data_IF_646384033348
#
_entry.id   IF_646384033348
#
_cell.length_a   1.000
_cell.length_b   1.000
_cell.length_c   1.000
_cell.angle_alpha   90.00
_cell.angle_beta   90.00
_cell.angle_gamma   90.00
#
_symmetry.space_group_name_H-M   'P 1'
#
loop_
_entity.id
_entity.type
_entity.pdbx_description
1 polymer ?
#
# COMPACT_ATOMS: atom_id res chain seq x y z
N UNK A 1 -25.33 -15.66 60.89
CA UNK A 1 -23.83 -15.68 60.96
C UNK A 1 -23.29 -17.43 61.40
N UNK A 2 -22.81 -17.76 60.25
CA UNK A 2 -21.42 -17.60 59.97
C UNK A 2 -21.15 -17.28 58.24
N UNK A 3 -20.13 -16.11 58.01
CA UNK A 3 -19.35 -15.10 56.86
C UNK A 3 -19.19 -16.40 55.94
N UNK A 4 -19.69 -15.78 54.36
CA UNK A 4 -19.39 -16.49 53.14
C UNK A 4 -18.46 -15.46 52.86
N UNK A 5 -16.97 -15.61 52.20
CA UNK A 5 -16.69 -14.26 51.45
C UNK A 5 -16.50 -14.44 50.27
N UNK A 6 -16.73 -13.70 49.18
CA UNK A 6 -17.18 -13.03 47.80
C UNK A 6 -15.48 -13.21 47.16
N UNK A 7 -15.41 -14.74 46.48
CA UNK A 7 -14.39 -14.88 45.52
C UNK A 7 -14.26 -13.29 44.37
N UNK A 8 -12.62 -13.87 44.46
CA UNK A 8 -11.91 -12.95 43.45
C UNK A 8 -13.15 -12.90 41.79
N UNK A 9 -13.32 -11.35 41.53
CA UNK A 9 -13.82 -10.94 39.97
C UNK A 9 -12.29 -11.40 39.44
N UNK A 10 -12.92 -11.47 37.95
CA UNK A 10 -11.76 -12.41 37.02
C UNK A 10 -11.57 -10.82 36.20
N UNK A 11 -10.73 -10.13 36.30
CA UNK A 11 -10.63 -8.81 35.78
C UNK A 11 -9.93 -9.50 34.38
N UNK A 12 -10.81 -9.20 33.33
CA UNK A 12 -10.58 -8.59 32.07
C UNK A 12 -9.14 -8.37 31.59
N UNK A 13 -8.43 -9.15 30.98
CA UNK A 13 -6.78 -8.48 30.28
C UNK A 13 -7.44 -8.08 29.35
N UNK A 14 -7.54 -6.36 29.06
CA UNK A 14 -7.32 -6.03 27.91
C UNK A 14 -6.28 -6.12 27.42
N UNK A 15 -7.17 -6.88 26.22
CA UNK A 15 -5.73 -7.40 24.32
C UNK A 15 -5.01 -6.22 24.27
N UNK A 16 -3.75 -6.44 24.06
CA UNK A 16 -2.63 -5.37 23.88
C UNK A 16 -3.53 -5.20 22.01
N UNK A 17 -3.44 -4.23 21.43
CA UNK A 17 -3.58 -3.90 20.76
C UNK A 17 -2.16 -4.34 19.59
N UNK A 18 -2.38 -5.11 18.17
CA UNK A 18 -1.06 -5.22 17.42
C UNK A 18 -0.76 -3.49 16.84
N UNK A 19 0.80 -3.25 16.96
CA UNK A 19 1.26 -2.50 16.32
C UNK A 19 1.01 -2.73 14.70
N UNK A 20 1.38 -1.64 13.98
CA UNK A 20 1.91 -2.17 12.66
C UNK A 20 3.27 -2.53 12.53
N UNK A 21 3.02 -3.48 11.74
CA UNK A 21 4.11 -4.39 10.72
C UNK A 21 5.26 -4.01 11.39
N UNK A 22 5.60 -4.72 12.60
CA UNK A 22 6.83 -5.60 13.03
C UNK A 22 7.49 -6.33 12.37
N UNK A 23 8.18 -6.37 11.02
CA UNK A 23 9.00 -6.82 10.40
C UNK A 23 10.04 -7.93 11.26
N UNK A 24 9.99 -9.07 11.22
CA UNK A 24 10.83 -10.17 12.39
C UNK A 24 12.10 -9.36 12.68
N UNK A 25 12.25 -9.13 14.06
CA UNK A 25 13.91 -8.44 14.69
C UNK A 25 14.81 -9.49 14.35
N UNK A 26 14.58 -10.92 14.09
CA UNK A 26 14.96 -12.13 13.79
C UNK A 26 16.25 -12.05 12.77
N UNK A 27 15.83 -11.24 11.65
CA UNK A 27 17.21 -11.20 10.63
C UNK A 27 17.59 -9.81 9.83
N UNK A 28 17.51 -8.73 11.03
CA UNK A 28 18.46 -7.49 11.22
C UNK A 28 19.80 -8.11 10.72
N UNK A 29 20.41 -7.58 9.84
CA UNK A 29 21.80 -7.72 9.82
C UNK A 29 22.57 -6.41 10.73
N UNK A 30 23.78 -7.25 11.79
CA UNK A 30 24.48 -6.01 12.47
C UNK A 30 24.79 -5.27 12.05
N UNK A 31 24.34 -3.94 12.72
CA UNK A 31 24.96 -2.71 12.40
C UNK A 31 26.31 -2.66 12.08
N UNK A 32 26.98 -2.14 10.88
CA UNK A 32 28.28 -1.77 10.73
C UNK A 32 28.60 -0.62 9.77
N UNK A 33 29.83 -0.11 10.44
CA UNK A 33 30.21 1.09 10.01
C UNK A 33 30.35 0.89 8.40
N UNK A 34 29.52 1.59 7.55
CA UNK A 34 29.71 1.69 6.00
C UNK A 34 31.37 1.49 5.51
N UNK A 35 31.43 0.56 4.87
CA UNK A 35 32.46 -0.12 4.48
C UNK A 35 33.06 0.50 2.96
N UNK A 36 33.74 1.29 2.44
CA UNK A 36 33.96 1.78 1.08
C UNK A 36 35.08 0.50 0.23
N UNK A 37 34.34 0.76 -1.03
CA UNK A 37 34.86 -0.32 -2.05
C UNK A 37 35.70 0.71 -2.83
N UNK A 38 36.93 0.43 -3.12
CA UNK A 38 38.29 1.10 -4.03
C UNK A 38 37.85 1.25 -5.13
N UNK A 39 37.49 0.24 -5.58
CA UNK A 39 36.98 0.33 -6.95
C UNK A 39 35.81 1.02 -7.71
N UNK A 40 35.63 1.81 -8.65
CA UNK A 40 33.95 1.84 -9.45
C UNK A 40 33.48 0.90 -9.55
N UNK A 41 32.29 0.46 -9.55
CA UNK A 41 31.39 -0.70 -9.72
C UNK A 41 30.02 -0.27 -10.56
N UNK A 42 30.33 -0.48 -11.66
CA UNK A 42 28.75 -0.45 -12.85
C UNK A 42 27.67 -1.45 -12.12
N UNK A 43 26.50 -0.66 -11.73
CA UNK A 43 25.62 -1.18 -11.32
C UNK A 43 24.78 -1.69 -12.49
N UNK A 44 23.58 -2.77 -12.23
CA UNK A 44 23.11 -3.45 -13.37
C UNK A 44 21.46 -3.18 -13.05
N UNK A 45 20.78 -4.37 -13.29
CA UNK A 45 19.11 -4.43 -13.43
C UNK A 45 18.93 -4.33 -12.09
N UNK A 46 17.64 -3.15 -12.17
CA UNK A 46 16.79 -2.92 -10.69
C UNK A 46 16.24 -4.36 -10.22
N UNK A 47 15.98 -3.79 -8.82
CA UNK A 47 15.58 -5.09 -8.04
C UNK A 47 14.26 -4.55 -6.87
N UNK A 48 13.62 -5.58 -6.69
CA UNK A 48 12.27 -4.93 -5.53
C UNK A 48 13.43 -4.34 -4.03
N UNK A 49 12.66 -3.47 -3.66
CA UNK A 49 13.20 -2.36 -2.49
C UNK A 49 13.99 -1.55 -2.67
N UNK A 50 13.68 -1.31 -3.99
CA UNK A 50 14.68 -0.07 -4.40
C UNK A 50 16.09 0.18 -4.62
N UNK A 51 16.32 -1.09 -5.06
CA UNK A 51 17.97 -1.52 -5.25
C UNK A 51 18.45 -1.74 -6.48
N UNK A 52 19.53 -1.48 -7.27
CA UNK A 52 20.46 -1.94 -8.33
C UNK A 52 20.68 -2.55 -7.82
N UNK A 53 21.34 -4.28 -8.41
CA UNK A 53 22.14 -5.60 -8.62
C UNK A 53 23.40 -5.49 -9.19
N UNK A 54 24.66 -5.29 -8.27
CA UNK A 54 25.95 -5.67 -8.66
C UNK A 54 26.80 -6.74 -8.14
N UNK A 55 27.98 -6.59 -9.02
CA UNK A 55 29.10 -7.50 -7.87
C UNK A 55 30.26 -7.33 -7.39
N UNK A 56 30.61 -6.98 -6.25
CA UNK A 56 31.64 -6.37 -5.82
C UNK A 56 32.29 -7.59 -5.73
N UNK A 57 33.47 -8.14 -6.21
CA UNK A 57 34.22 -9.72 -6.07
C UNK A 57 33.10 -10.82 -6.95
N UNK A 58 33.10 -11.69 -5.85
CA UNK A 58 32.08 -12.99 -6.43
C UNK A 58 30.77 -12.73 -5.42
N UNK A 59 30.30 -11.63 -5.04
CA UNK A 59 29.39 -11.43 -4.11
C UNK A 59 28.42 -10.61 -4.82
N UNK A 60 27.16 -11.32 -4.64
CA UNK A 60 26.28 -10.16 -5.02
C UNK A 60 25.78 -8.95 -4.41
N UNK A 61 25.71 -7.93 -4.78
CA UNK A 61 25.61 -6.46 -4.00
C UNK A 61 24.51 -6.14 -4.54
N UNK A 62 23.47 -5.72 -3.23
CA UNK A 62 22.15 -5.04 -3.66
C UNK A 62 22.42 -3.41 -3.16
N UNK A 63 22.44 -2.77 -4.57
CA UNK A 63 22.84 -0.94 -4.10
C UNK A 63 21.80 -0.04 -4.30
N UNK A 64 21.89 0.79 -3.29
CA UNK A 64 20.92 1.82 -3.42
C UNK A 64 21.35 3.05 -3.92
N UNK A 65 20.45 3.74 -4.25
CA UNK A 65 20.65 5.52 -4.91
C UNK A 65 21.91 5.23 -6.21
N UNK A 66 21.53 4.63 -7.08
CA UNK A 66 21.80 4.42 -8.14
C UNK A 66 21.01 3.76 -9.10
N UNK A 67 20.83 4.67 -10.36
CA UNK A 67 19.99 4.11 -11.72
C UNK A 67 20.95 2.59 -12.52
N UNK A 68 19.92 2.16 -12.85
CA UNK A 68 20.71 0.35 -13.98
C UNK A 68 21.89 1.55 -14.93
N UNK A 69 22.83 0.66 -14.68
CA UNK A 69 23.90 1.06 -16.01
C UNK A 69 25.15 2.10 -15.23
N UNK A 70 24.75 2.51 -13.98
CA UNK A 70 25.31 4.11 -13.84
C UNK A 70 26.77 3.15 -13.47
N UNK A 71 28.35 4.17 -13.06
CA UNK A 71 29.17 3.69 -12.62
C UNK A 71 29.14 4.39 -11.20
N UNK A 72 29.39 4.03 -9.77
CA UNK A 72 29.39 4.36 -9.29
C UNK A 72 30.83 4.09 -7.99
N UNK A 73 30.90 5.18 -6.71
CA UNK A 73 31.87 4.60 -5.57
C UNK A 73 30.62 3.96 -4.40
N UNK A 74 30.58 2.82 -4.12
CA UNK A 74 30.40 2.12 -3.30
C UNK A 74 30.76 2.01 -1.75
N UNK A 75 29.65 2.16 -0.72
CA UNK A 75 29.84 1.89 0.76
C UNK A 75 28.75 0.60 1.20
N UNK A 76 29.81 -0.40 1.58
CA UNK A 76 29.07 -1.27 2.13
C UNK A 76 28.54 -1.21 3.42
N UNK A 77 26.92 -0.68 3.68
CA UNK A 77 26.42 -0.92 4.84
C UNK A 77 25.67 -2.44 5.91
N UNK A 78 26.10 -3.45 5.25
CA UNK A 78 25.58 -4.35 5.65
C UNK A 78 26.29 -5.90 4.73
N UNK A 79 26.72 -6.71 5.54
CA UNK A 79 27.25 -7.86 4.70
C UNK A 79 26.52 -8.85 5.28
N UNK A 80 25.81 -10.23 4.79
CA UNK A 80 25.44 -11.22 4.59
C UNK A 80 25.82 -12.51 4.27
N UNK A 81 25.65 -13.58 4.67
CA UNK A 81 26.73 -14.73 4.50
C UNK A 81 26.89 -15.06 2.91
N UNK A 82 25.72 -14.50 1.55
CA UNK A 82 25.78 -14.97 0.58
C UNK A 82 25.53 -13.70 -0.45
N UNK A 83 24.94 -12.41 -0.05
CA UNK A 83 24.25 -10.84 -0.45
C UNK A 83 25.00 -9.86 0.56
N UNK A 84 25.35 -8.85 -0.22
CA UNK A 84 25.92 -7.26 0.58
C UNK A 84 24.53 -6.55 0.21
N UNK A 85 24.82 -5.28 1.33
CA UNK A 85 23.95 -4.02 0.64
C UNK A 85 25.02 -3.12 1.14
N UNK A 86 24.84 -2.02 -0.16
CA UNK A 86 25.44 -1.00 0.30
C UNK A 86 24.97 0.28 -0.72
N UNK A 87 25.17 1.28 0.03
CA UNK A 87 24.69 2.47 -0.89
C UNK A 87 25.75 3.28 -2.10
N UNK A 88 25.26 3.88 -3.29
CA UNK A 88 26.26 4.63 -3.83
C UNK A 88 26.51 6.02 -3.00
N UNK A 89 27.64 5.54 -2.97
CA UNK A 89 28.27 7.22 -1.73
C UNK A 89 28.67 8.32 -3.39
N UNK A 90 28.93 8.19 -4.40
CA UNK A 90 29.41 8.74 -5.40
C UNK A 90 29.11 8.42 -6.73
N UNK A 91 28.38 9.40 -7.64
CA UNK A 91 28.06 8.93 -9.25
C UNK A 91 28.95 9.07 -9.83
N UNK A 92 30.01 8.26 -10.81
CA UNK A 92 30.98 8.70 -11.89
C UNK A 92 30.20 8.89 -13.10
N UNK A 93 29.38 8.34 -13.41
CA UNK A 93 28.59 8.28 -14.64
C UNK A 93 27.70 8.13 -14.45
N UNK A 94 26.60 9.28 -14.15
CA UNK A 94 25.27 8.91 -14.32
C UNK A 94 24.05 8.83 -15.70
N UNK A 95 22.99 8.34 -14.94
CA UNK A 95 22.19 8.13 -15.94
C UNK A 95 21.43 9.60 -16.52
N UNK A 96 21.27 9.66 -17.27
CA UNK A 96 20.38 10.85 -18.27
C UNK A 96 19.21 11.28 -17.81
N UNK A 97 18.36 10.33 -16.57
CA UNK A 97 17.27 10.40 -16.09
C UNK A 97 18.12 10.68 -14.70
N UNK A 98 18.78 10.71 -14.31
CA UNK A 98 19.38 11.07 -13.00
C UNK A 98 19.06 12.64 -12.32
N UNK A 99 18.51 12.48 -11.18
CA UNK A 99 18.22 14.58 -10.75
C UNK A 99 18.83 14.46 -9.59
N UNK A 100 18.59 15.67 -8.93
CA UNK A 100 18.97 15.85 -7.47
C UNK A 100 17.83 15.14 -6.60
N UNK A 101 18.33 14.92 -5.59
CA UNK A 101 17.29 13.89 -5.00
C UNK A 101 16.20 14.75 -4.14
N UNK A 102 14.66 14.49 -4.46
CA UNK A 102 14.32 15.50 -3.84
C UNK A 102 13.54 15.70 -2.45
N UNK A 103 14.44 14.90 -1.79
CA UNK A 103 14.54 14.88 -0.05
C UNK A 103 15.51 14.35 0.56
N UNK A 104 17.22 15.26 0.52
CA UNK A 104 18.52 14.90 0.53
C UNK A 104 18.79 13.62 1.81
N UNK A 105 17.82 14.02 2.54
CA UNK A 105 18.00 13.79 4.16
C UNK A 105 17.59 11.84 3.40
N UNK A 106 17.17 11.50 2.65
CA UNK A 106 16.51 10.20 2.22
C UNK A 106 17.92 9.63 1.12
N UNK A 107 19.16 10.26 0.71
CA UNK A 107 19.95 9.71 0.18
C UNK A 107 21.19 9.00 1.60
N UNK A 108 22.28 8.48 0.43
CA UNK A 108 22.88 7.75 1.20
C UNK A 108 23.41 7.79 2.19
N UNK A 109 23.26 6.60 3.48
CA UNK A 109 23.40 6.64 4.66
C UNK A 109 22.49 7.20 5.42
N UNK A 110 21.29 8.24 4.15
CA UNK A 110 19.98 8.63 5.51
C UNK A 110 18.72 7.85 5.54
N UNK A 111 17.48 8.28 5.91
CA UNK A 111 16.26 7.88 6.15
C UNK A 111 15.88 7.09 4.84
N UNK A 112 14.63 6.02 5.53
CA UNK A 112 14.20 5.49 4.25
C UNK A 112 12.34 6.27 3.80
N UNK A 113 12.21 5.69 2.67
CA UNK A 113 10.75 6.33 2.04
C UNK A 113 10.65 7.50 1.03
N UNK A 114 12.22 7.28 0.15
CA UNK A 114 12.77 8.20 -0.96
C UNK A 114 13.02 7.61 -1.82
N UNK A 115 13.57 6.15 -1.93
CA UNK A 115 14.48 5.08 -2.27
C UNK A 115 14.61 5.68 -4.05
N UNK A 116 13.84 6.11 -4.66
CA UNK A 116 13.87 6.50 -6.27
C UNK A 116 13.65 8.02 -6.71
N UNK A 117 14.21 8.93 -5.46
CA UNK A 117 13.96 10.36 -5.75
C UNK A 117 15.11 10.86 -6.28
N UNK A 118 16.26 10.14 -7.00
CA UNK A 118 17.02 10.73 -7.44
C UNK A 118 16.76 10.34 -8.71
N UNK A 119 15.76 10.11 -9.25
CA UNK A 119 15.30 9.84 -10.30
C UNK A 119 14.19 10.78 -11.22
N UNK A 120 14.00 11.13 -12.49
CA UNK A 120 12.80 11.53 -13.43
C UNK A 120 11.96 10.60 -12.97
N UNK A 121 10.40 11.10 -12.93
CA UNK A 121 9.55 10.20 -12.17
C UNK A 121 8.91 9.17 -13.70
N UNK A 122 9.12 9.24 -14.87
CA UNK A 122 9.21 8.44 -16.14
C UNK A 122 9.87 7.46 -15.63
N UNK A 123 11.02 7.32 -15.40
CA UNK A 123 12.61 6.64 -15.19
C UNK A 123 11.86 6.04 -14.08
N UNK A 124 11.34 6.65 -12.66
CA UNK A 124 11.11 4.91 -11.64
C UNK A 124 9.84 4.65 -11.93
N UNK A 125 8.46 4.96 -12.87
CA UNK A 125 7.66 4.18 -13.44
C UNK A 125 8.67 3.07 -14.23
N UNK A 126 9.49 2.96 -15.17
CA UNK A 126 10.15 2.45 -15.55
C UNK A 126 10.65 1.28 -15.03
N UNK A 127 11.52 1.66 -13.55
CA UNK A 127 12.04 1.28 -12.90
C UNK A 127 11.29 0.04 -12.40
N UNK A 128 10.01 0.59 -11.66
CA UNK A 128 8.72 0.15 -11.32
C UNK A 128 8.28 -1.10 -11.92
N UNK A 129 7.92 -1.29 -13.16
CA UNK A 129 7.66 -2.18 -14.37
C UNK A 129 8.54 -3.19 -14.84
N UNK A 130 9.72 -2.78 -14.68
CA UNK A 130 10.68 -4.07 -14.73
C UNK A 130 10.64 -4.75 -13.66
N UNK A 131 10.45 -4.22 -12.49
CA UNK A 131 10.73 -5.13 -11.26
C UNK A 131 9.52 -5.95 -10.92
N UNK A 132 7.90 -5.40 -11.16
CA UNK A 132 7.27 -6.19 -11.70
C UNK A 132 7.34 -7.20 -12.69
N UNK A 133 7.82 -7.22 -14.18
CA UNK A 133 7.83 -7.91 -14.89
C UNK A 133 8.75 -8.76 -14.86
N UNK A 134 9.82 -8.82 -13.92
CA UNK A 134 10.76 -10.16 -13.14
C UNK A 134 10.37 -10.49 -12.49
N UNK A 135 9.55 -10.01 -11.20
CA UNK A 135 8.97 -10.78 -9.90
C UNK A 135 7.66 -11.93 -10.26
N UNK A 136 6.81 -11.31 -11.56
CA UNK A 136 6.10 -12.21 -12.35
C UNK A 136 6.69 -13.75 -12.67
N UNK A 137 7.65 -13.66 -13.44
CA UNK A 137 8.54 -14.47 -14.15
C UNK A 137 9.58 -15.26 -13.00
N UNK A 138 10.43 -14.49 -12.11
CA UNK A 138 11.07 -15.43 -11.43
C UNK A 138 10.46 -16.49 -10.38
N UNK A 139 9.15 -15.78 -10.10
CA UNK A 139 8.12 -16.32 -8.52
C UNK A 139 7.58 -16.88 -9.16
N UNK A 140 6.52 -16.05 -10.12
CA UNK A 140 5.07 -16.75 -10.55
C UNK A 140 5.71 -17.84 -11.64
N UNK A 141 6.61 -18.08 -12.43
CA UNK A 141 7.17 -18.54 -13.56
C UNK A 141 6.64 -18.09 -14.90
N UNK A 142 7.06 -18.93 -15.84
CA UNK A 142 7.09 -18.49 -17.02
C UNK A 142 5.13 -18.54 -17.83
N UNK A 143 4.92 -19.51 -17.73
CA UNK A 143 3.13 -19.71 -17.62
C UNK A 143 2.73 -17.86 -16.99
N UNK A 144 2.91 -17.59 -15.89
CA UNK A 144 2.57 -16.78 -14.99
C UNK A 144 3.12 -15.19 -16.01
N UNK A 145 3.69 -15.28 -16.01
CA UNK A 145 5.16 -14.45 -16.99
C UNK A 145 4.28 -14.05 -18.46
N UNK A 146 3.87 -15.15 -19.01
CA UNK A 146 2.97 -14.93 -20.39
C UNK A 146 1.50 -14.56 -20.44
N UNK A 147 0.79 -14.70 -19.19
CA UNK A 147 -0.21 -14.64 -19.10
C UNK A 147 -0.51 -13.12 -19.09
N UNK A 148 0.22 -12.51 -18.07
CA UNK A 148 0.50 -11.14 -17.87
C UNK A 148 1.38 -10.45 -18.92
N UNK A 149 1.63 -11.11 -19.39
CA UNK A 149 2.61 -10.16 -20.94
C UNK A 149 1.34 -10.40 -22.33
N UNK A 150 0.47 -11.27 -21.97
CA UNK A 150 -0.88 -11.47 -23.18
C UNK A 150 -1.77 -10.44 -22.59
N UNK A 151 -1.84 -10.40 -21.22
CA UNK A 151 -3.43 -10.03 -20.52
C UNK A 151 -3.82 -8.42 -21.04
N UNK A 152 -5.15 -8.17 -21.49
CA UNK A 152 -5.23 -6.68 -21.85
C UNK A 152 -4.60 -5.77 -20.69
N UNK A 153 -4.22 -4.66 -21.09
CA UNK A 153 -3.52 -3.56 -20.02
C UNK A 153 -2.19 -3.59 -20.55
N UNK A 154 -1.56 -3.11 -19.49
CA UNK A 154 -0.19 -3.10 -19.46
C UNK A 154 1.10 -3.08 -18.20
N UNK A 155 2.21 -4.04 -18.55
CA UNK A 155 3.12 -4.60 -17.63
C UNK A 155 3.73 -2.91 -16.75
N UNK A 156 3.20 -1.80 -17.54
CA UNK A 156 3.69 -0.46 -17.50
C UNK A 156 2.76 0.17 -15.99
N UNK A 157 3.62 0.94 -14.86
CA UNK A 157 3.41 1.36 -14.46
C UNK A 157 2.84 2.77 -14.46
N UNK A 158 1.35 3.35 -14.33
CA UNK A 158 0.83 4.41 -14.99
C UNK A 158 1.22 5.13 -13.52
N UNK A 159 1.38 6.62 -14.02
CA UNK A 159 0.79 7.76 -12.85
C UNK A 159 -0.18 7.63 -12.33
N UNK A 160 -0.51 8.12 -11.13
CA UNK A 160 -1.96 8.52 -10.48
C UNK A 160 -1.69 10.09 -10.14
N UNK A 161 -3.23 10.39 -10.26
CA UNK A 161 -3.04 12.67 -9.88
C UNK A 161 -1.87 13.14 -10.62
N UNK A 162 -2.61 14.36 -10.39
CA UNK A 162 -1.87 15.57 -10.65
C UNK A 162 -0.52 15.85 -9.88
N UNK A 163 0.20 15.61 -11.33
CA UNK A 163 1.43 16.22 -10.63
C UNK A 163 2.23 14.61 -9.35
N UNK A 164 3.48 13.68 -10.22
CA UNK A 164 3.96 12.98 -9.39
C UNK A 164 5.71 13.70 -9.18
N UNK A 165 5.19 14.75 -8.35
CA UNK A 165 6.74 15.70 -7.95
C UNK A 165 6.81 15.33 -6.44
N UNK A 166 5.72 15.49 -5.98
CA UNK A 166 5.49 15.01 -4.61
C UNK A 166 4.51 15.47 -3.84
N UNK A 167 4.25 15.69 -2.37
CA UNK A 167 3.24 16.22 -1.78
C UNK A 167 1.50 15.34 -1.77
N UNK A 168 1.92 14.31 -2.15
CA UNK A 168 0.84 13.56 -1.94
C UNK A 168 0.62 12.82 -0.68
N UNK A 169 1.10 12.74 0.36
CA UNK A 169 1.19 12.61 1.77
C UNK A 169 0.36 12.88 2.74
N UNK A 170 -1.37 12.46 2.32
CA UNK A 170 -1.98 12.64 3.19
C UNK A 170 -1.69 12.12 4.69
N UNK A 171 -1.13 11.05 5.00
CA UNK A 171 -0.34 10.73 6.67
C UNK A 171 1.23 10.61 6.28
N UNK A 172 2.10 10.84 8.01
CA UNK A 172 3.37 11.15 8.12
C UNK A 172 3.12 10.49 9.82
N UNK A 173 4.31 9.48 9.34
CA UNK A 173 4.53 8.77 10.57
C UNK A 173 6.16 8.90 10.79
N UNK A 174 6.37 9.90 11.95
CA UNK A 174 7.75 10.15 13.17
C UNK A 174 7.96 9.56 14.14
N UNK A 175 9.32 9.29 14.19
CA UNK A 175 9.75 9.29 15.41
C UNK A 175 10.40 9.86 15.98
N UNK A 176 10.75 10.28 17.28
CA UNK A 176 11.18 11.10 17.88
C UNK A 176 12.87 10.89 18.23
N UNK A 177 13.87 11.63 17.77
CA UNK A 177 15.02 11.39 18.30
C UNK A 177 15.40 11.29 19.72
N UNK A 178 16.83 11.21 19.74
CA UNK A 178 17.63 11.14 21.21
C UNK A 178 17.41 12.21 21.63
N UNK A 179 17.38 13.62 20.74
CA UNK A 179 17.62 15.04 21.28
C UNK A 179 15.98 15.63 21.72
N UNK A 180 14.75 14.82 21.12
CA UNK A 180 14.03 15.64 21.24
C UNK A 180 13.02 15.94 20.39
N UNK A 181 13.46 15.68 18.99
CA UNK A 181 13.05 16.90 17.41
C UNK A 181 12.68 15.18 16.56
N UNK A 182 11.50 15.55 15.79
CA UNK A 182 11.05 14.64 15.30
C UNK A 182 12.26 14.10 13.97
N UNK A 183 11.87 12.87 13.33
CA UNK A 183 12.88 11.93 13.10
C UNK A 183 12.01 10.94 11.99
N UNK A 184 13.12 10.36 11.12
CA UNK A 184 13.18 8.84 10.72
C UNK A 184 14.12 7.56 11.12
N UNK A 185 13.55 6.89 10.76
CA UNK A 185 14.62 5.93 11.26
C UNK A 185 15.67 5.60 9.80
N UNK A 186 16.90 5.53 10.25
CA UNK A 186 18.27 5.64 8.82
C UNK A 186 17.74 3.85 8.45
N UNK A 187 17.45 3.95 6.94
CA UNK A 187 17.15 2.63 6.54
C UNK A 187 17.51 1.48 6.68
N UNK A 188 16.90 0.34 7.33
CA UNK A 188 16.70 -0.56 7.86
C UNK A 188 17.55 -0.42 9.50
N UNK A 189 17.82 0.26 9.91
CA UNK A 189 17.89 0.28 11.60
C UNK A 189 17.26 0.80 12.47
N UNK A 190 17.64 1.45 13.69
CA UNK A 190 16.78 1.56 14.94
C UNK A 190 17.69 2.48 15.12
N UNK A 191 18.94 3.11 14.69
CA UNK A 191 18.88 4.93 14.59
C UNK A 191 17.67 5.52 13.97
N UNK A 192 17.83 6.73 14.69
CA UNK A 192 16.72 7.96 14.13
C UNK A 192 16.98 8.63 13.95
N UNK A 193 17.47 9.54 12.61
CA UNK A 193 18.34 10.55 12.19
C UNK A 193 16.95 11.55 12.06
N UNK A 194 17.09 12.83 12.45
CA UNK A 194 16.38 14.44 12.52
C UNK A 194 15.98 14.19 11.33
N UNK A 195 14.67 14.76 10.93
CA UNK A 195 14.66 15.39 9.38
C UNK A 195 13.89 16.52 9.43
N UNK A 196 14.38 17.48 8.00
CA UNK A 196 13.88 18.80 8.04
C UNK A 196 13.49 19.48 7.19
N UNK A 197 12.87 18.54 6.39
CA UNK A 197 11.71 18.93 5.68
C UNK A 197 10.87 17.45 5.26
N UNK A 198 9.79 17.72 4.88
CA UNK A 198 8.88 16.42 4.35
C UNK A 198 8.38 16.65 2.55
N UNK A 199 9.02 17.00 1.91
CA UNK A 199 8.62 17.03 0.99
C UNK A 199 7.21 16.41 0.03
N UNK A 200 7.37 15.17 0.60
CA UNK A 200 6.43 14.09 0.16
C UNK A 200 4.94 14.84 1.18
N UNK A 201 5.23 14.93 2.04
CA UNK A 201 3.70 15.82 2.67
C UNK A 201 2.88 16.37 2.13
N UNK A 202 1.72 15.85 1.89
CA UNK A 202 0.52 17.00 1.60
C UNK A 202 0.43 18.26 2.27
N UNK A 203 0.73 19.67 1.08
CA UNK A 203 0.96 20.72 1.89
C UNK A 203 0.06 21.64 2.74
N UNK A 204 -1.29 20.52 2.90
CA UNK A 204 -2.61 21.17 4.22
C UNK A 204 -2.03 20.46 5.64
N UNK A 205 -0.71 19.69 5.45
CA UNK A 205 -0.18 19.46 6.80
C UNK A 205 0.37 20.61 7.60
N UNK A 206 0.16 20.59 8.70
CA UNK A 206 1.07 21.81 9.09
C UNK A 206 2.77 21.34 9.60
N UNK A 207 3.65 21.35 7.86
CA UNK A 207 4.52 20.62 8.32
C UNK A 207 5.87 21.54 9.20
N UNK A 208 5.82 23.19 8.82
CA UNK A 208 6.83 23.83 9.57
C UNK A 208 6.42 23.47 10.79
N UNK A 209 4.83 23.45 11.97
CA UNK A 209 4.96 23.44 13.10
C UNK A 209 5.25 21.92 13.52
N UNK A 210 5.39 20.63 12.68
CA UNK A 210 5.23 19.62 12.63
C UNK A 210 7.06 19.70 13.39
N UNK A 211 7.92 20.13 12.35
CA UNK A 211 9.55 20.31 12.30
C UNK A 211 9.94 21.14 13.30
N UNK A 212 8.82 21.76 13.83
CA UNK A 212 9.67 23.31 14.66
C UNK A 212 9.65 22.56 16.41
N UNK A 213 8.40 21.38 16.39
CA UNK A 213 8.58 20.75 17.61
C UNK A 213 9.73 20.03 18.36
N UNK A 214 10.09 20.19 19.47
CA UNK A 214 11.10 19.90 20.33
C UNK A 214 10.95 19.11 21.42
N UNK A 215 12.03 18.90 22.60
CA UNK A 215 11.96 18.88 24.04
C UNK A 215 10.89 17.42 23.71
N UNK A 216 10.43 16.95 23.02
CA UNK A 216 9.20 15.63 22.73
C UNK A 216 10.43 14.26 23.57
N UNK A 217 9.79 14.04 24.21
CA UNK A 217 10.32 12.22 24.61
C UNK A 217 10.55 11.18 23.58
N UNK A 218 12.28 11.19 23.79
CA UNK A 218 12.53 10.78 22.93
C UNK A 218 11.83 8.58 22.76
N UNK A 219 11.99 8.51 21.25
CA UNK A 219 11.56 7.36 20.67
C UNK A 219 9.97 7.57 20.80
N UNK A 220 9.27 8.72 21.60
CA UNK A 220 7.82 8.86 21.00
C UNK A 220 7.55 8.90 19.30
N UNK A 221 5.74 8.71 19.03
CA UNK A 221 5.46 8.32 17.76
C UNK A 221 4.59 9.25 17.58
N UNK A 222 4.92 10.23 16.30
CA UNK A 222 4.51 11.43 15.92
C UNK A 222 3.60 10.68 14.96
N UNK A 223 2.11 11.16 14.60
CA UNK A 223 1.85 11.26 13.00
C UNK A 223 0.47 12.20 13.05
N UNK A 224 0.96 12.73 11.74
CA UNK A 224 -0.01 13.99 11.37
C UNK A 224 -0.24 13.67 10.09
N UNK A 225 -1.50 13.39 9.91
CA UNK A 225 -2.79 13.05 9.13
C UNK A 225 -3.57 14.26 8.67
N UNK A 226 -4.02 14.51 7.35
CA UNK A 226 -5.28 15.47 6.85
C UNK A 226 -6.23 14.60 5.84
N UNK A 227 -7.13 14.97 6.37
CA UNK A 227 -8.43 14.66 5.00
C UNK A 227 -8.63 15.32 3.78
N UNK A 228 -9.19 14.33 3.15
CA UNK A 228 -9.85 15.02 1.59
C UNK A 228 -11.24 15.73 2.29
N UNK A 229 -11.87 15.42 2.83
CA UNK A 229 -13.03 16.05 2.87
C UNK A 229 -13.41 17.30 3.32
N UNK A 230 -14.54 17.87 3.75
CA UNK A 230 -15.07 18.96 4.36
C UNK A 230 -14.94 18.64 6.26
N UNK A 231 -14.22 19.49 6.43
CA UNK A 231 -13.84 19.11 8.27
C UNK A 231 -14.53 20.47 8.88
N UNK A 232 -15.65 20.42 10.34
CA UNK A 232 -16.33 21.71 10.44
C UNK A 232 -14.86 22.01 11.63
N UNK A 233 -14.18 21.10 11.65
CA UNK A 233 -12.86 21.47 12.39
C UNK A 233 -11.43 21.71 12.38
N UNK A 234 -11.93 21.68 10.91
CA UNK A 234 -10.10 21.95 9.97
C UNK A 234 -9.73 20.57 9.59
N UNK A 235 -8.31 20.54 8.97
CA UNK A 235 -8.21 19.56 8.19
C UNK A 235 -6.95 18.44 8.61
N UNK A 236 -6.30 19.34 9.28
CA UNK A 236 -5.27 18.03 10.05
C UNK A 236 -5.33 18.22 11.40
N UNK A 237 -4.60 16.78 11.47
CA UNK A 237 -4.50 16.34 12.89
C UNK A 237 -3.14 15.88 13.47
N UNK A 238 -2.54 15.90 14.43
CA UNK A 238 -1.54 16.14 14.66
C UNK A 238 -1.54 14.93 16.18
N UNK A 239 -0.87 13.77 16.37
CA UNK A 239 -0.57 12.95 17.26
C UNK A 239 0.66 12.70 17.96
N UNK A 240 0.93 12.35 19.24
CA UNK A 240 1.86 11.90 19.85
C UNK A 240 1.59 10.57 20.85
N UNK A 241 2.62 9.62 20.48
CA UNK A 241 1.75 8.23 21.04
C UNK A 241 0.44 8.04 21.03
N UNK A 242 -0.34 8.31 19.86
CA UNK A 242 -1.88 8.08 19.90
C UNK A 242 -2.63 9.04 20.17
N UNK A 243 -2.52 10.40 21.08
CA UNK A 243 -2.86 11.64 21.39
C UNK A 243 -3.05 12.51 20.95
N UNK A 244 -4.00 13.05 20.68
CA UNK A 244 -4.16 14.35 19.81
C UNK A 244 -3.28 15.57 20.70
N UNK A 245 -2.58 16.29 20.04
CA UNK A 245 -1.73 17.97 20.54
C UNK A 245 -2.77 18.82 20.99
N UNK A 246 -2.59 19.05 22.36
CA UNK A 246 -3.44 20.25 22.55
C UNK A 246 -3.92 21.30 21.40
N UNK A 247 -4.85 22.11 21.31
CA UNK A 247 -4.57 23.00 20.18
C UNK A 247 -4.76 22.33 18.54
N UNK A 248 -4.39 21.15 18.08
CA UNK A 248 -5.02 20.39 16.72
C UNK A 248 -6.52 20.97 16.82
N UNK A 249 -7.04 21.68 15.62
CA UNK A 249 -7.84 21.47 15.15
C UNK A 249 -8.98 20.29 14.74
N UNK A 250 -8.59 19.02 15.07
CA UNK A 250 -9.69 18.10 14.89
C UNK A 250 -10.11 17.44 16.63
N UNK A 251 -11.18 17.40 16.64
CA UNK A 251 -12.37 16.76 18.17
C UNK A 251 -12.48 15.70 18.48
N UNK A 252 -12.49 15.22 16.85
CA UNK A 252 -13.58 14.02 17.27
C UNK A 252 -12.99 12.79 16.98
N UNK A 253 -11.82 12.00 17.04
CA UNK A 253 -11.27 11.17 16.99
C UNK A 253 -11.00 10.78 15.32
N UNK A 254 -11.50 11.02 14.18
CA UNK A 254 -12.18 11.00 12.99
C UNK A 254 -11.59 11.97 11.78
N UNK A 255 -11.46 11.91 10.98
CA UNK A 255 -11.19 12.61 9.49
C UNK A 255 -12.17 12.40 8.97
N UNK A 256 -12.45 13.22 7.76
CA UNK A 256 -13.27 13.55 6.14
C UNK A 256 -12.37 13.40 5.57
N UNK A 257 -12.54 12.14 4.79
CA UNK A 257 -12.62 11.94 3.37
C UNK A 257 -13.44 12.11 2.39
N UNK A 258 -13.08 12.70 1.66
CA UNK A 258 -14.14 12.58 0.54
C UNK A 258 -13.59 12.24 -1.32
N UNK A 259 -13.56 11.03 -1.53
CA UNK A 259 -13.04 9.82 -2.87
C UNK A 259 -14.03 10.93 -3.95
N UNK A 260 -13.51 11.35 -5.07
CA UNK A 260 -14.05 11.55 -5.97
C UNK A 260 -14.24 10.28 -6.76
N UNK A 261 -15.06 9.69 -7.41
CA UNK A 261 -15.22 8.69 -8.29
C UNK A 261 -15.96 8.79 -9.61
N UNK A 262 -16.56 7.56 -10.10
CA UNK A 262 -17.17 8.02 -11.52
C UNK A 262 -18.59 7.91 -11.32
N UNK A 263 -19.02 7.61 -9.87
CA UNK A 263 -20.41 7.86 -9.43
C UNK A 263 -20.89 8.64 -8.81
N UNK A 264 -19.50 9.77 -8.62
CA UNK A 264 -19.59 11.38 -7.55
C UNK A 264 -18.84 10.84 -6.15
N UNK A 265 -19.09 12.33 -6.03
CA UNK A 265 -18.04 12.11 -4.21
C UNK A 265 -18.79 11.24 -3.64
N UNK A 266 -17.74 10.00 -3.04
CA UNK A 266 -18.17 9.14 -1.98
C UNK A 266 -17.19 9.75 -0.72
N UNK A 267 -18.02 10.20 0.60
CA UNK A 267 -17.74 10.35 1.91
C UNK A 267 -17.61 9.15 2.63
N UNK A 268 -16.50 9.57 3.62
CA UNK A 268 -15.81 8.52 4.47
C UNK A 268 -15.66 8.89 5.63
N UNK A 269 -15.64 8.52 7.20
CA UNK A 269 -15.33 9.02 8.15
C UNK A 269 -13.75 7.90 8.61
N UNK A 270 -12.67 8.11 8.86
CA UNK A 270 -11.35 8.09 8.56
C UNK A 270 -10.86 7.78 10.29
N UNK A 271 -11.16 6.74 10.97
CA UNK A 271 -10.34 6.86 12.40
C UNK A 271 -8.85 7.22 11.97
N UNK A 272 -8.42 8.53 13.06
CA UNK A 272 -6.98 9.15 12.88
C UNK A 272 -5.87 8.30 13.50
N UNK A 273 -5.54 7.29 13.76
CA UNK A 273 -5.14 6.30 14.06
C UNK A 273 -4.96 5.13 13.41
N UNK A 274 -6.27 4.64 12.55
CA UNK A 274 -6.55 3.65 11.67
C UNK A 274 -5.49 3.98 10.56
N UNK A 275 -6.07 2.74 9.28
CA UNK A 275 -5.27 2.55 7.91
C UNK A 275 -5.89 2.85 7.57
N UNK A 276 -5.52 3.90 6.62
CA UNK A 276 -5.90 4.24 5.06
C UNK A 276 -4.96 4.40 3.97
N UNK A 277 -5.16 4.47 2.98
CA UNK A 277 -4.38 4.73 1.28
C UNK A 277 -3.85 6.55 1.94
N UNK A 278 -2.19 6.51 2.02
CA UNK A 278 -1.52 7.78 2.46
C UNK A 278 -1.76 8.65 1.06
N UNK A 279 -1.99 7.99 0.13
CA UNK A 279 -1.44 9.36 -1.18
C UNK A 279 -3.40 9.95 -1.87
N UNK A 280 -2.98 11.34 -1.77
CA UNK A 280 -4.41 12.05 -2.45
C UNK A 280 -4.90 11.38 -3.34
N UNK A 281 -5.01 10.80 -4.31
CA UNK A 281 -5.34 10.62 -5.65
C UNK A 281 -5.57 8.79 -5.34
N UNK A 282 -4.71 7.97 -4.46
CA UNK A 282 -5.05 6.66 -4.62
C UNK A 282 -6.36 6.17 -4.43
N UNK A 283 -7.23 6.21 -3.48
CA UNK A 283 -8.47 6.31 -3.52
C UNK A 283 -9.69 6.28 -4.59
N UNK A 284 -9.55 7.16 -4.89
CA UNK A 284 -9.94 7.29 -6.27
C UNK A 284 -9.30 6.36 -7.34
N UNK A 285 -8.23 6.42 -7.66
CA UNK A 285 -7.66 5.36 -8.59
C UNK A 285 -7.73 3.87 -8.34
N UNK A 286 -8.13 3.60 -7.38
CA UNK A 286 -8.15 1.91 -6.47
C UNK A 286 -9.62 1.97 -7.30
N UNK A 287 -10.60 2.65 -6.79
CA UNK A 287 -12.08 2.59 -7.00
C UNK A 287 -12.10 2.29 -8.27
N UNK A 288 -11.96 3.42 -9.61
CA UNK A 288 -11.57 3.02 -10.78
C UNK A 288 -11.10 1.77 -11.42
N UNK A 289 -9.61 1.67 -10.66
CA UNK A 289 -9.33 0.18 -11.21
C UNK A 289 -10.06 -1.20 -10.70
N UNK A 290 -10.66 -1.11 -9.95
CA UNK A 290 -11.49 -2.33 -8.99
C UNK A 290 -12.10 -2.58 -9.80
N UNK A 291 -13.32 -1.50 -9.78
CA UNK A 291 -14.57 -1.68 -10.36
C UNK A 291 -14.39 -1.88 -11.98
N UNK A 292 -13.86 -1.07 -12.59
CA UNK A 292 -13.48 -1.19 -14.03
C UNK A 292 -13.07 -2.78 -14.64
N UNK A 293 -12.50 -3.24 -13.50
CA UNK A 293 -11.69 -4.65 -13.96
C UNK A 293 -12.98 -5.67 -13.30
N UNK A 294 -13.82 -5.27 -12.45
CA UNK A 294 -14.86 -6.37 -12.02
C UNK A 294 -15.77 -6.12 -12.82
N UNK A 295 -16.25 -5.06 -13.84
CA UNK A 295 -17.21 -5.08 -15.21
C UNK A 295 -16.21 -5.71 -16.48
N UNK A 296 -15.06 -6.27 -16.20
CA UNK A 296 -14.41 -6.10 -17.34
C UNK A 296 -14.02 -5.34 -18.54
N UNK A 297 -13.85 -3.61 -18.07
CA UNK A 297 -13.26 -3.02 -18.87
C UNK A 297 -11.66 -2.67 -18.65
N UNK A 298 -10.78 -1.61 -19.14
CA UNK A 298 -10.24 -0.90 -18.77
C UNK A 298 -10.41 0.09 -18.14
N UNK A 299 -8.72 0.05 -16.94
CA UNK A 299 -9.68 1.42 -16.17
C UNK A 299 -9.12 2.93 -17.09
N UNK A 300 -9.84 3.87 -17.17
CA UNK A 300 -9.68 4.89 -17.52
C UNK A 300 -8.63 6.16 -17.59
N UNK A 301 -7.31 5.74 -18.75
CA UNK A 301 -5.95 6.33 -18.25
C UNK A 301 -6.44 8.22 -17.67
N UNK A 302 -7.35 8.85 -18.13
CA UNK A 302 -7.23 10.59 -18.13
C UNK A 302 -8.11 10.44 -16.21
N UNK A 303 -8.74 9.66 -15.98
CA UNK A 303 -9.40 9.48 -14.60
C UNK A 303 -8.26 8.90 -13.75
N UNK A 304 -7.25 7.93 -14.00
CA UNK A 304 -6.71 7.62 -12.92
C UNK A 304 -5.05 8.97 -13.21
N UNK A 305 -5.32 9.71 -13.88
CA UNK A 305 -4.83 10.86 -14.08
C UNK A 305 -5.03 11.74 -13.21
N UNK A 306 -6.66 12.18 -12.84
CA UNK A 306 -7.24 13.03 -12.05
C UNK A 306 -7.70 14.25 -13.32
N UNK A 307 -7.49 13.70 -14.34
CA UNK A 307 -7.75 14.77 -15.34
C UNK A 307 -9.48 14.68 -16.01
N UNK A 308 -10.26 13.98 -15.39
CA UNK A 308 -11.53 14.08 -15.74
C UNK A 308 -11.99 12.28 -16.45
N UNK A 309 -13.05 11.56 -16.53
CA UNK A 309 -12.89 10.42 -17.39
C UNK A 309 -13.96 10.32 -17.71
N UNK A 310 -14.37 8.99 -19.24
CA UNK A 310 -15.64 8.79 -19.73
C UNK A 310 -16.79 9.14 -18.81
N UNK A 311 -17.84 10.23 -18.98
CA UNK A 311 -19.06 9.94 -18.71
C UNK A 311 -19.47 9.21 -18.72
N UNK A 312 -20.01 8.50 -19.05
CA UNK A 312 -20.48 7.29 -19.23
C UNK A 312 -19.96 5.33 -18.91
N UNK A 313 -18.78 5.98 -18.20
CA UNK A 313 -17.93 4.87 -17.72
C UNK A 313 -18.76 4.18 -16.67
N UNK A 314 -19.36 4.91 -15.73
CA UNK A 314 -20.54 4.64 -14.25
C UNK A 314 -21.17 3.74 -15.11
N UNK A 315 -21.76 4.11 -15.65
CA UNK A 315 -23.31 3.13 -16.57
C UNK A 315 -22.68 1.88 -17.19
N UNK A 316 -21.19 1.91 -18.04
CA UNK A 316 -21.00 0.96 -18.29
C UNK A 316 -20.41 -0.23 -17.06
N UNK A 317 -20.16 0.34 -16.05
CA UNK A 317 -19.49 -0.76 -14.87
C UNK A 317 -20.81 -1.04 -13.82
N UNK A 318 -22.30 -0.12 -13.79
CA UNK A 318 -23.47 -0.27 -12.97
C UNK A 318 -24.19 -1.47 -14.26
N UNK A 319 -24.20 -1.39 -15.68
CA UNK A 319 -24.98 -2.36 -16.60
C UNK A 319 -24.20 -3.69 -16.38
N UNK A 320 -22.63 -3.95 -16.13
CA UNK A 320 -22.42 -5.02 -15.73
C UNK A 320 -22.07 -6.00 -14.45
N UNK A 321 -22.34 -4.96 -13.52
CA UNK A 321 -22.51 -5.16 -12.17
C UNK A 321 -23.55 -5.52 -11.54
N UNK A 322 -24.75 -4.53 -11.85
CA UNK A 322 -26.22 -4.73 -11.31
C UNK A 322 -26.83 -5.86 -11.03
N UNK A 323 -26.67 -6.44 -10.08
CA UNK A 323 -27.29 -7.35 -9.43
C UNK A 323 -26.56 -8.29 -8.89
N UNK A 324 -25.11 -8.11 -9.28
CA UNK A 324 -24.58 -9.42 -9.08
C UNK A 324 -24.19 -9.60 -7.45
N UNK A 325 -23.79 -10.55 -7.13
CA UNK A 325 -23.41 -11.30 -5.62
C UNK A 325 -21.86 -10.83 -5.87
N UNK A 326 -21.14 -10.35 -5.11
CA UNK A 326 -19.65 -9.77 -4.67
C UNK A 326 -19.40 -10.10 -3.46
N UNK A 327 -18.41 -10.88 -3.02
CA UNK A 327 -17.60 -10.79 -2.14
C UNK A 327 -16.10 -9.88 -2.13
N UNK A 328 -15.82 -9.01 -0.95
CA UNK A 328 -15.06 -8.16 -0.41
C UNK A 328 -13.91 -8.76 0.32
N UNK A 329 -13.00 -9.41 0.56
CA UNK A 329 -11.96 -9.73 1.29
C UNK A 329 -10.87 -8.59 1.50
N UNK A 330 -10.31 -7.95 2.69
CA UNK A 330 -9.46 -7.87 3.66
C UNK A 330 -10.15 -5.64 3.40
N UNK A 331 -11.52 -5.57 3.55
CA UNK A 331 -12.05 -4.77 3.02
C UNK A 331 -12.12 -3.27 4.19
N UNK A 332 -11.05 -3.51 5.07
CA UNK A 332 -10.36 -2.04 5.77
C UNK A 332 -11.76 -1.18 6.47
N UNK A 333 -11.26 -0.14 5.98
CA UNK A 333 -13.12 0.66 6.29
C UNK A 333 -13.82 0.99 5.51
N UNK A 334 -13.87 -0.09 4.59
CA UNK A 334 -14.62 -0.08 3.10
C UNK A 334 -14.89 1.23 2.57
N UNK A 335 -13.57 1.31 1.40
CA UNK A 335 -13.36 2.69 0.65
C UNK A 335 -14.38 1.59 -0.67
N UNK A 336 -13.75 0.45 -1.21
CA UNK A 336 -13.89 -0.38 -2.15
C UNK A 336 -15.52 -0.94 -1.57
N UNK A 337 -16.06 -1.35 -0.47
CA UNK A 337 -17.41 -2.03 -0.04
C UNK A 337 -18.42 -0.68 -0.62
N UNK A 338 -17.46 0.75 -0.30
CA UNK A 338 -18.81 1.43 -0.73
C UNK A 338 -18.85 1.60 -2.32
N UNK A 339 -18.06 1.94 -3.01
CA UNK A 339 -18.42 1.86 -4.23
C UNK A 339 -18.94 0.80 -5.36
N UNK A 340 -18.19 -0.65 -4.58
CA UNK A 340 -19.07 -1.56 -4.97
C UNK A 340 -20.27 -2.03 -4.86
N UNK A 341 -21.09 -1.54 -3.54
CA UNK A 341 -22.64 -1.69 -3.45
C UNK A 341 -23.30 -0.32 -4.38
N UNK A 342 -22.62 0.91 -4.74
CA UNK A 342 -22.98 1.91 -5.78
C UNK A 342 -23.27 0.71 -7.56
N UNK A 343 -22.08 0.27 -7.10
CA UNK A 343 -22.09 -0.14 -8.68
C UNK A 343 -23.38 -1.76 -8.69
N UNK A 344 -23.56 -2.32 -7.81
CA UNK A 344 -24.15 -3.76 -8.12
C UNK A 344 -25.51 -3.05 -7.49
N UNK A 345 -25.99 -2.01 -7.21
CA UNK A 345 -27.50 -1.43 -6.90
C UNK A 345 -28.37 -2.53 -5.74
N UNK A 346 -29.49 -2.20 -5.84
CA UNK A 346 -30.11 -2.28 -4.33
C UNK A 346 -30.53 -4.30 -5.07
N UNK A 347 -30.41 -4.32 -6.04
CA UNK A 347 -30.91 -5.76 -6.63
C UNK A 347 -29.47 -7.13 -6.53
N UNK A 348 -28.44 -6.44 -6.40
CA UNK A 348 -27.43 -7.18 -6.07
C UNK A 348 -27.09 -7.41 -4.19
N UNK A 349 -25.42 -8.28 -4.01
CA UNK A 349 -25.21 -7.98 -2.38
C UNK A 349 -23.62 -8.29 -2.49
N UNK A 350 -23.58 -7.64 -1.72
CA UNK A 350 -22.09 -7.32 -1.35
C UNK A 350 -21.61 -7.72 0.24
N UNK A 351 -20.84 -8.82 0.35
CA UNK A 351 -20.42 -9.22 1.25
C UNK A 351 -18.59 -9.39 1.71
N UNK A 352 -18.45 -8.05 2.50
CA UNK A 352 -17.47 -7.69 3.05
C UNK A 352 -16.71 -8.67 3.78
N UNK A 353 -15.31 -8.99 3.92
CA UNK A 353 -14.49 -9.59 5.05
C UNK A 353 -13.87 -8.76 6.08
N UNK A 354 -13.61 -8.44 6.88
CA UNK A 354 -12.28 -7.66 7.63
C UNK A 354 -12.01 -7.93 8.97
N UNK A 355 -10.51 -8.16 8.96
CA UNK A 355 -9.55 -8.69 10.59
C UNK A 355 -10.13 -7.50 11.56
N UNK A 356 -9.55 -6.39 11.23
CA UNK A 356 -10.01 -5.28 11.99
C UNK A 356 -11.30 -4.84 12.58
N UNK A 357 -11.68 -5.10 13.73
CA UNK A 357 -13.08 -4.85 14.10
C UNK A 357 -13.47 -3.09 14.24
N UNK A 358 -12.35 -2.93 14.38
CA UNK A 358 -12.54 -0.69 14.42
C UNK A 358 -12.61 -0.48 12.85
N UNK A 359 -12.03 -0.94 12.02
CA UNK A 359 -12.30 -0.61 10.58
C UNK A 359 -13.47 -1.21 10.10
N UNK A 360 -14.02 -2.69 10.53
CA UNK A 360 -15.30 -2.65 10.08
C UNK A 360 -16.40 -2.02 10.54
N UNK A 361 -16.63 -1.41 12.10
CA UNK A 361 -17.07 -0.40 12.56
C UNK A 361 -17.32 0.85 11.15
N UNK A 362 -16.28 1.54 11.32
CA UNK A 362 -15.66 2.68 10.32
C UNK A 362 -16.70 2.24 9.24
N UNK A 363 -16.31 1.08 8.70
CA UNK A 363 -17.50 0.97 7.07
C UNK A 363 -18.58 1.26 7.47
N UNK A 364 -19.00 0.04 8.31
CA UNK A 364 -20.42 -0.18 9.14
C UNK A 364 -21.18 1.17 8.78
N UNK A 365 -20.51 2.19 10.23
CA UNK A 365 -21.24 3.31 10.00
C UNK A 365 -21.13 4.32 8.99
N UNK A 366 -20.30 4.49 7.93
CA UNK A 366 -19.79 4.74 6.75
C UNK A 366 -20.84 4.72 5.36
N UNK A 367 -21.36 3.35 5.08
CA UNK A 367 -21.81 2.25 4.20
C UNK A 367 -23.40 2.73 4.43
N UNK A 368 -24.26 3.42 3.93
CA UNK A 368 -25.84 3.05 4.08
C UNK A 368 -26.08 2.56 2.73
N UNK A 369 -26.22 1.59 2.24
CA UNK A 369 -26.62 0.88 1.28
C UNK A 369 -27.14 -0.45 1.63
N UNK A 370 -28.45 -1.27 1.18
CA UNK A 370 -29.19 -2.11 1.74
C UNK A 370 -28.48 -3.46 1.22
N UNK A 371 -27.67 -3.16 0.18
CA UNK A 371 -27.35 -5.02 -0.63
C UNK A 371 -25.65 -4.90 0.04
N UNK A 372 -25.17 -3.99 1.20
CA UNK A 372 -23.79 -4.41 1.27
C UNK A 372 -24.44 -4.93 3.24
N UNK A 373 -23.24 -6.08 3.51
CA UNK A 373 -23.33 -6.55 4.73
C UNK A 373 -21.75 -6.73 4.74
N UNK A 374 -21.56 -5.77 6.12
CA UNK A 374 -19.77 -6.15 6.71
C UNK A 374 -20.15 -6.72 7.66
N UNK A 375 -18.65 -7.94 7.63
CA UNK A 375 -18.60 -9.10 8.40
C UNK A 375 -16.93 -8.89 9.14
N UNK A 376 -16.86 -8.60 10.47
CA UNK A 376 -15.86 -9.10 11.70
C UNK A 376 -15.53 -10.11 11.70
N UNK A 377 -13.67 -10.53 10.96
CA UNK A 377 -13.35 -12.21 10.72
C UNK A 377 -11.70 -11.94 10.47
N UNK A 378 -11.39 -12.65 10.60
CA UNK A 378 -9.74 -12.97 10.12
C UNK A 378 -10.25 -13.53 8.67
N UNK A 379 -9.45 -13.56 7.64
CA UNK A 379 -9.37 -13.66 6.29
C UNK A 379 -8.52 -15.01 6.70
N UNK A 380 -9.02 -16.35 6.06
CA UNK A 380 -8.94 -17.37 5.82
C UNK A 380 -9.38 -18.51 5.28
N UNK A 381 -8.96 -19.67 4.82
CA UNK A 381 -9.96 -20.17 4.08
C UNK A 381 -10.65 -20.52 4.54
N UNK A 382 -11.18 -21.13 5.82
CA UNK A 382 -12.36 -21.19 6.21
C UNK A 382 -13.22 -20.15 6.44
N UNK A 383 -12.75 -19.17 6.49
CA UNK A 383 -13.79 -17.83 6.64
C UNK A 383 -14.27 -17.66 5.12
N UNK A 384 -13.31 -17.67 4.59
CA UNK A 384 -14.11 -17.57 2.66
C UNK A 384 -15.17 -18.53 2.66
N UNK A 385 -14.45 -19.66 2.67
CA UNK A 385 -15.44 -21.08 2.65
C UNK A 385 -16.93 -20.50 3.25
N UNK A 386 -17.13 -20.44 4.12
CA UNK A 386 -18.84 -19.55 4.98
C UNK A 386 -18.98 -19.10 4.32
N UNK A 387 -18.42 -17.83 4.13
CA UNK A 387 -19.05 -16.36 2.54
C UNK A 387 -19.71 -17.05 1.40
N UNK A 388 -18.76 -18.52 0.99
CA UNK A 388 -19.68 -19.27 0.18
C UNK A 388 -21.11 -20.14 0.47
N UNK A 389 -21.39 -20.13 1.73
CA UNK A 389 -23.01 -20.71 2.38
C UNK A 389 -23.77 -19.77 2.64
N UNK A 390 -23.00 -18.10 2.30
CA UNK A 390 -24.11 -17.15 3.00
C UNK A 390 -25.53 -17.23 1.07
N UNK A 391 -26.62 -16.24 1.91
CA UNK A 391 -27.80 -16.56 0.51
C UNK A 391 -27.50 -15.63 -0.33
N UNK A 392 -26.81 -14.73 0.12
CA UNK A 392 -25.93 -12.81 -0.38
C UNK A 392 -24.85 -13.96 -1.64
N UNK A 393 -24.55 -14.78 -1.40
CA UNK A 393 -23.48 -15.47 -2.16
C UNK A 393 -24.28 -16.09 -3.57
N UNK A 394 -23.69 -16.36 -4.53
CA UNK A 394 -23.78 -17.56 -5.82
C UNK A 394 -23.13 -17.65 -6.61
N UNK A 395 -22.55 -18.65 -7.24
CA UNK A 395 -21.36 -19.35 -7.84
C UNK A 395 -21.30 -18.41 -9.55
N UNK A 396 -20.53 -17.84 -9.86
CA UNK A 396 -20.64 -16.96 -10.59
C UNK A 396 -20.83 -15.47 -10.34
N UNK A 397 -20.92 -15.10 -9.13
CA UNK A 397 -19.84 -13.86 -8.73
C UNK A 397 -18.93 -13.34 -8.49
N UNK A 398 -18.70 -12.22 -8.44
CA UNK A 398 -17.24 -11.73 -8.32
C UNK A 398 -16.19 -11.51 -7.20
N UNK A 399 -14.92 -11.82 -6.97
CA UNK A 399 -14.32 -11.48 -5.60
C UNK A 399 -13.33 -10.69 -6.05
N UNK A 400 -13.63 -9.72 -4.87
CA UNK A 400 -12.08 -8.77 -5.00
C UNK A 400 -11.49 -8.57 -3.62
N UNK A 401 -10.50 -8.41 -3.96
CA UNK A 401 -9.48 -8.79 -2.91
C UNK A 401 -8.44 -7.77 -2.66
N UNK A 402 -7.84 -6.87 -1.61
CA UNK A 402 -7.11 -6.38 -1.09
C UNK A 402 -6.03 -6.43 -0.04
N UNK A 403 -5.31 -7.98 -0.25
CA UNK A 403 -4.51 -8.19 1.10
C UNK A 403 -3.19 -7.28 1.28
N UNK A 404 -2.93 -7.53 2.80
CA UNK A 404 -1.76 -6.91 3.15
C UNK A 404 -0.25 -7.40 2.56
N UNK A 405 0.53 -6.87 1.87
CA UNK A 405 2.24 -7.20 2.03
C UNK A 405 2.63 -8.46 1.75
N UNK A 406 1.79 -9.17 2.65
CA UNK A 406 2.41 -10.93 2.54
C UNK A 406 1.37 -11.45 1.69
N UNK A 407 0.63 -11.37 0.86
CA UNK A 407 -0.41 -11.65 0.20
C UNK A 407 -1.05 -12.26 0.55
N UNK A 408 -2.58 -13.09 -0.10
CA UNK A 408 -3.58 -13.51 0.68
C UNK A 408 -2.95 -15.16 1.00
N UNK A 409 -2.21 -15.15 -0.07
CA UNK A 409 -1.78 -16.92 0.53
C UNK A 409 -2.40 -17.71 -0.49
N UNK A 410 -2.14 -18.99 -0.40
CA UNK A 410 -2.03 -19.89 -0.90
C UNK A 410 -4.15 -20.75 -0.66
N UNK A 411 -3.81 -20.99 0.80
CA UNK A 411 -4.94 -21.52 1.42
C UNK A 411 -6.16 -20.09 1.16
N UNK A 412 -5.98 -18.94 0.76
CA UNK A 412 -7.38 -17.78 0.78
C UNK A 412 -7.20 -18.33 -1.02
N UNK A 413 -6.76 -18.32 -1.53
CA UNK A 413 -6.63 -18.16 -2.77
C UNK A 413 -7.15 -19.67 -3.60
N UNK A 414 -6.66 -20.09 -2.74
CA UNK A 414 -7.49 -21.80 -3.07
C UNK A 414 -9.23 -21.51 -2.71
N UNK A 415 -9.29 -21.04 -1.35
CA UNK A 415 -10.71 -20.88 -1.19
C UNK A 415 -11.50 -20.09 -2.04
N UNK A 416 -10.91 -19.12 -2.39
CA UNK A 416 -11.57 -18.21 -3.46
C UNK A 416 -11.91 -18.90 -4.82
N UNK A 417 -10.96 -19.58 -5.23
CA UNK A 417 -11.53 -20.41 -6.46
C UNK A 417 -12.44 -21.41 -6.28
N UNK A 418 -12.24 -21.88 -4.85
CA UNK A 418 -13.60 -22.85 -4.62
C UNK A 418 -14.78 -21.88 -4.75
N UNK A 419 -15.03 -20.99 -4.49
CA UNK A 419 -16.39 -19.96 -4.64
C UNK A 419 -17.21 -19.89 -5.85
N UNK A 420 -16.09 -20.80 -6.79
CA UNK A 420 -16.44 -20.27 -8.18
C UNK A 420 -16.73 -18.74 -8.83
N UNK A 421 -15.73 -17.93 -8.54
CA UNK A 421 -16.21 -16.95 -9.15
C UNK A 421 -15.85 -16.49 -10.57
N UNK A 422 -17.09 -15.70 -11.25
CA UNK A 422 -16.62 -15.56 -13.07
C UNK A 422 -15.84 -14.81 -13.29
N UNK A 423 -15.19 -14.11 -12.02
CA UNK A 423 -14.12 -12.76 -12.10
C UNK A 423 -13.37 -13.07 -10.36
N UNK A 424 -11.92 -12.24 -10.27
CA UNK A 424 -11.26 -12.34 -9.35
C UNK A 424 -10.73 -10.97 -9.62
N UNK A 425 -10.95 -9.95 -8.86
CA UNK A 425 -10.39 -8.60 -8.72
C UNK A 425 -9.13 -8.78 -7.56
N UNK A 426 -7.97 -8.64 -8.03
CA UNK A 426 -6.53 -8.77 -6.76
C UNK A 426 -6.10 -7.63 -6.79
N UNK A 427 -5.72 -6.82 -5.73
CA UNK A 427 -5.08 -6.00 -5.33
C UNK A 427 -4.00 -6.31 -4.92
N UNK A 428 -2.59 -5.74 -5.46
CA UNK A 428 -1.39 -5.88 -4.39
C UNK A 428 -0.46 -4.84 -4.12
N UNK A 429 0.26 -4.59 -3.41
CA UNK A 429 1.33 -3.28 -3.40
C UNK A 429 2.73 -3.71 -2.95
N UNK A 430 2.77 -5.49 -3.06
CA UNK A 430 4.03 -6.51 -3.38
C UNK A 430 3.82 -7.46 -4.49
N UNK A 431 4.70 -7.19 -5.40
CA UNK A 431 4.92 -7.62 -6.60
C UNK A 431 5.67 -8.94 -6.65
N UNK A 432 6.13 -9.18 -5.35
CA UNK A 432 6.52 -11.14 -4.89
C UNK A 432 5.42 -11.77 -3.88
N UNK A 433 4.78 -11.16 -3.39
CA UNK A 433 3.30 -11.57 -2.99
C UNK A 433 2.27 -11.79 -4.59
N UNK A 434 1.94 -10.74 -5.49
CA UNK A 434 1.10 -10.81 -6.15
C UNK A 434 1.88 -12.02 -6.73
N UNK A 435 3.15 -11.98 -7.58
CA UNK A 435 3.47 -13.57 -8.52
C UNK A 435 3.08 -14.68 -7.45
N UNK A 436 3.26 -15.22 -6.52
CA UNK A 436 3.08 -16.03 -5.51
C UNK A 436 1.17 -16.56 -5.72
N UNK A 437 0.37 -15.50 -5.04
CA UNK A 437 -0.49 -15.47 -5.35
C UNK A 437 -1.78 -15.62 -6.62
N UNK A 438 -1.00 -15.15 -7.80
CA UNK A 438 -1.07 -15.52 -9.09
C UNK A 438 -0.98 -16.86 -9.79
N UNK A 439 0.21 -17.15 -9.11
CA UNK A 439 0.67 -18.88 -9.37
C UNK A 439 -0.41 -19.85 -8.44
N UNK A 440 -0.42 -19.63 -7.04
CA UNK A 440 -1.79 -20.12 -6.66
C UNK A 440 -3.14 -20.44 -7.01
N UNK A 441 -3.44 -19.24 -8.45
CA UNK A 441 -4.68 -19.14 -8.78
C UNK A 441 -4.73 -19.69 -10.05
N UNK A 442 -3.74 -19.88 -10.91
CA UNK A 442 -3.23 -20.69 -11.76
C UNK A 442 -3.96 -22.25 -11.75
N UNK A 443 -3.28 -22.98 -10.67
CA UNK A 443 -2.96 -24.06 -10.16
C UNK A 443 -4.46 -24.15 -9.94
N UNK A 444 -5.59 -23.14 -9.71
CA UNK A 444 -6.57 -23.58 -9.33
C UNK A 444 -7.64 -23.30 -10.54
N UNK A 445 -7.11 -22.96 -11.72
CA UNK A 445 -7.56 -23.28 -13.00
C UNK A 445 -8.51 -21.46 -13.44
N UNK A 446 -7.53 -20.30 -13.05
CA UNK A 446 -7.59 -19.10 -13.04
C UNK A 446 -6.33 -18.50 -14.08
N UNK A 447 -7.10 -17.71 -14.93
CA UNK A 447 -5.64 -16.91 -15.60
C UNK A 447 -5.91 -15.57 -15.80
N UNK A 448 -4.74 -14.68 -16.06
CA UNK A 448 -4.73 -13.30 -15.93
C UNK A 448 -5.82 -13.06 -17.29
N UNK A 449 -6.43 -11.87 -16.64
CA UNK A 449 -6.92 -11.79 -18.14
C UNK A 449 -6.70 -10.06 -18.39
N UNK A 450 -6.38 -9.16 -16.93
CA UNK A 450 -6.65 -7.61 -17.32
C UNK A 450 -5.05 -7.20 -16.12
N UNK A 451 -4.47 -6.71 -16.56
CA UNK A 451 -3.57 -5.83 -15.23
C UNK A 451 -3.09 -4.88 -15.80
N UNK A 452 -3.15 -4.03 -14.37
CA UNK A 452 -2.64 -2.65 -14.52
C UNK A 452 -1.64 -2.51 -13.04
N UNK A 453 -0.96 -1.75 -13.38
CA UNK A 453 -0.15 -1.34 -12.69
C UNK A 453 0.45 0.67 -12.45
N UNK A 454 0.03 0.66 -10.62
CA UNK A 454 -0.04 2.22 -10.86
C UNK A 454 1.06 2.88 -9.77
N UNK A 455 1.47 3.88 -10.36
CA UNK A 455 2.21 4.82 -8.78
C UNK A 455 1.51 5.68 -8.08
N UNK A 456 0.97 4.43 -6.77
CA UNK A 456 0.50 5.30 -5.91
C UNK A 456 1.66 5.89 -5.15
N UNK A 457 2.77 5.82 -5.18
CA UNK A 457 3.98 6.48 -4.12
C UNK A 457 5.30 6.97 -5.23
N UNK A 458 4.73 7.86 -5.44
CA UNK A 458 6.23 8.41 -6.31
C UNK A 458 7.45 8.57 -5.41
N UNK A 459 8.68 8.20 -5.79
CA UNK A 459 9.60 8.36 -5.15
C UNK A 459 9.79 7.48 -4.16
N UNK A 460 9.09 6.37 -4.31
CA UNK A 460 9.45 5.07 -3.19
C UNK A 460 9.49 3.81 -4.59
N UNK A 461 10.58 2.38 -3.86
CA UNK A 461 10.34 1.56 -4.79
C UNK A 461 8.66 0.85 -4.94
N UNK A 462 7.40 1.35 -4.12
CA UNK A 462 6.70 0.49 -4.24
C UNK A 462 5.16 1.15 -4.96
N UNK A 463 4.75 0.33 -5.76
CA UNK A 463 3.70 -0.07 -6.54
C UNK A 463 2.57 -0.83 -6.19
N UNK A 464 1.12 -0.31 -7.04
CA UNK A 464 0.11 -0.99 -6.45
C UNK A 464 -0.32 -1.51 -7.93
N UNK A 465 -0.68 -2.84 -7.63
CA UNK A 465 -1.29 -4.06 -9.09
C UNK A 465 -2.73 -3.89 -8.77
N UNK A 466 -3.29 -3.92 -9.73
CA UNK A 466 -4.81 -4.46 -9.77
C UNK A 466 -4.82 -5.44 -10.96
N UNK A 467 -5.26 -6.81 -10.75
CA UNK A 467 -5.05 -7.96 -11.73
C UNK A 467 -7.16 -8.88 -11.51
N UNK A 468 -6.83 -8.80 -12.86
CA UNK A 468 -8.35 -9.28 -13.29
C UNK A 468 -7.95 -10.86 -13.28
N UNK A 469 -8.59 -12.13 -13.00
CA UNK A 469 -8.46 -13.14 -13.36
C UNK A 469 -10.11 -13.90 -13.82
N UNK A 470 -9.90 -14.58 -14.65
CA UNK A 470 -11.03 -15.28 -14.76
C UNK A 470 -11.17 -16.76 -15.01
N UNK A 471 -11.95 -17.67 -15.19
CA UNK A 471 -11.58 -19.02 -15.20
C UNK A 471 -10.79 -19.12 -16.74
N UNK A 472 -9.66 -20.52 -16.64
CA UNK A 472 -9.15 -20.59 -17.70
C UNK A 472 -9.61 -21.37 -18.72
#
# INVERSE_FOLDING_TARGET
>A
MPERTPGRGNRARRGRRPGPGGGSRRNRPAEMTPEPVDAPVTVGAPAHGGFTVARVGDVVTFVRHAAPGESVRLAVTAKRSKVWFADAVEVLDPSADRVPHVWPEAGPGGIGGAELGHLRPAAQRDWKSDVLAESLRRIGGERIAADAEAAAGSLRVLPVGPGTEGGTRTRIDLTVTADGRPGMHRYRSDVVLPVTALPLADPRLPVEEILALDSLRPGARLRAVVGSGPSPDGVARLLVDGRAVPGSPVTSGRVAERVETMFGPLDHALDDAGFWQVHTSAPAALVESVLALAAGIDPDPAALAGEGGDPDRAGRVTASLAGSAVVELYSGAGLLTKAIGEAVGQGGAVLSLEGDVDAVRSAADAIDHASVRTLAGAVTGRSVAALGEEDDWRPGGVVVLDPPRSGARDEVVSAVAALAPRRIVHVACDPAALARDLASAAEAGYVVERIVALDLFPHTHHLEVVAALVPA
#
